data_IF_201251883124
#
_entry.id   IF_201251883124
#
_cell.length_a   1.000
_cell.length_b   1.000
_cell.length_c   1.000
_cell.angle_alpha   90.00
_cell.angle_beta   90.00
_cell.angle_gamma   90.00
#
_symmetry.space_group_name_H-M   'P 1'
#
loop_
_entity.id
_entity.type
_entity.pdbx_description
1 polymer ?
#
# COMPACT_ATOMS: atom_id res chain seq x y z
N UNK A 1 -6.10 23.63 8.99
CA UNK A 1 -4.98 22.63 9.67
C UNK A 1 -4.05 21.81 8.75
N UNK A 2 -2.88 21.71 9.00
CA UNK A 2 -1.95 21.57 8.20
C UNK A 2 -1.86 19.69 8.46
N UNK A 3 -1.13 18.99 7.69
CA UNK A 3 -0.65 17.99 7.58
C UNK A 3 -0.52 16.94 9.36
N UNK A 4 -1.16 16.46 9.81
CA UNK A 4 -0.17 15.88 10.89
C UNK A 4 0.93 15.17 10.77
N UNK A 5 1.13 15.11 11.98
CA UNK A 5 2.80 14.51 11.90
C UNK A 5 2.73 13.21 11.34
N UNK A 6 3.60 12.56 9.87
CA UNK A 6 3.88 11.93 9.29
C UNK A 6 4.45 10.65 10.09
N UNK A 7 3.64 9.42 9.61
CA UNK A 7 4.17 8.37 10.04
C UNK A 7 4.58 7.16 9.06
N UNK A 8 5.33 6.61 9.96
CA UNK A 8 5.99 5.02 9.11
C UNK A 8 4.13 4.23 7.93
N UNK A 9 3.28 4.00 8.35
CA UNK A 9 2.18 4.02 7.84
C UNK A 9 1.40 4.49 6.64
N UNK A 10 1.93 3.88 5.34
CA UNK A 10 1.67 4.76 4.11
C UNK A 10 0.39 4.12 3.19
N UNK A 11 -0.90 4.30 3.24
CA UNK A 11 -1.68 3.49 2.01
C UNK A 11 -1.59 4.22 1.03
N UNK A 12 -2.42 3.83 -0.09
CA UNK A 12 -1.95 4.32 -1.69
C UNK A 12 -2.73 3.32 -2.41
N UNK A 13 -3.21 4.02 -3.38
CA UNK A 13 -3.93 2.97 -5.03
C UNK A 13 -3.10 3.37 -5.94
N UNK A 14 -3.38 2.30 -6.96
CA UNK A 14 -2.23 2.62 -8.22
C UNK A 14 -3.70 2.85 -9.17
N UNK A 15 -3.56 3.37 -10.36
CA UNK A 15 -4.41 3.69 -11.69
C UNK A 15 -4.43 2.14 -12.18
N UNK A 16 -5.29 1.41 -12.53
CA UNK A 16 -5.36 0.63 -13.98
C UNK A 16 -4.33 -1.06 -12.44
N UNK A 17 -3.93 -0.93 -11.46
CA UNK A 17 -3.21 -1.83 -10.87
C UNK A 17 -4.32 -2.41 -9.53
N UNK A 18 -4.31 -3.75 -10.07
CA UNK A 18 -5.25 -4.74 -8.97
C UNK A 18 -4.24 -4.58 -7.40
N UNK A 19 -4.86 -4.27 -6.73
CA UNK A 19 -4.13 -4.18 -4.97
C UNK A 19 -3.97 -5.72 -4.67
N UNK A 20 -4.91 -6.86 -5.08
CA UNK A 20 -3.86 -8.02 -4.55
C UNK A 20 -3.17 -8.64 -5.49
N UNK A 21 -3.37 -8.30 -6.91
CA UNK A 21 -2.01 -8.77 -7.86
C UNK A 21 -0.58 -8.43 -7.28
N UNK A 22 -0.73 -6.83 -7.09
CA UNK A 22 0.14 -6.21 -6.35
C UNK A 22 0.78 -6.55 -5.38
N UNK A 23 -0.13 -7.40 -4.46
CA UNK A 23 0.57 -7.74 -2.93
C UNK A 23 1.30 -8.55 -3.31
N UNK A 24 0.58 -9.92 -4.00
CA UNK A 24 1.28 -11.08 -4.17
C UNK A 24 2.39 -11.32 -5.49
N UNK A 25 2.81 -10.10 -6.16
CA UNK A 25 3.87 -9.92 -6.82
C UNK A 25 5.16 -9.41 -5.84
N UNK A 26 4.65 -8.21 -4.80
CA UNK A 26 5.37 -7.97 -3.87
C UNK A 26 6.17 -9.27 -2.99
N UNK A 27 4.83 -10.22 -2.07
CA UNK A 27 5.65 -10.92 -1.99
C UNK A 27 6.27 -11.90 -2.03
N UNK A 28 6.56 -12.42 -3.76
CA UNK A 28 7.39 -12.86 -4.24
C UNK A 28 8.95 -12.02 -3.94
N UNK A 29 9.04 -11.35 -3.96
CA UNK A 29 9.96 -10.48 -3.55
C UNK A 29 10.71 -10.53 -2.09
N UNK A 30 9.87 -11.12 -1.47
CA UNK A 30 9.98 -10.71 0.15
C UNK A 30 9.33 -9.47 0.70
N UNK A 31 8.54 -8.59 0.18
CA UNK A 31 7.91 -7.57 0.45
C UNK A 31 6.34 -7.74 0.65
N UNK A 32 5.95 -7.72 2.22
CA UNK A 32 4.53 -7.92 2.59
C UNK A 32 3.76 -6.90 2.58
N UNK A 33 2.63 -6.80 2.13
CA UNK A 33 1.73 -5.55 1.98
C UNK A 33 0.36 -6.02 2.60
N UNK A 34 -0.43 -5.03 2.97
CA UNK A 34 -2.02 -5.22 3.60
C UNK A 34 -2.54 -4.88 2.27
N UNK A 35 -4.00 -5.64 2.02
CA UNK A 35 -4.67 -4.95 1.33
C UNK A 35 -5.84 -4.93 1.98
N UNK A 36 -6.62 -3.50 2.13
CA UNK A 36 -8.25 -3.61 2.44
C UNK A 36 -9.03 -3.34 1.52
N UNK A 37 -10.08 -3.68 1.52
CA UNK A 37 -11.29 -3.53 0.58
C UNK A 37 -12.20 -2.95 0.90
N UNK A 38 -12.85 -2.28 0.27
CA UNK A 38 -14.34 -1.70 0.88
C UNK A 38 -15.40 -2.19 1.20
N UNK A 39 -15.60 -3.38 0.96
CA UNK A 39 -16.47 -4.64 1.53
C UNK A 39 -15.83 -4.56 2.93
N UNK A 40 -14.93 -3.89 3.44
CA UNK A 40 -14.29 -4.15 5.28
C UNK A 40 -14.52 -2.43 5.93
N UNK A 41 -14.58 -1.64 4.94
CA UNK A 41 -15.02 -0.13 5.37
C UNK A 41 -15.33 0.53 4.17
N UNK A 42 -17.09 0.29 4.18
CA UNK A 42 -17.80 0.71 3.43
C UNK A 42 -18.16 1.81 3.41
N UNK A 43 -18.33 2.47 4.59
CA UNK A 43 -18.71 4.19 4.56
C UNK A 43 -17.26 5.12 4.32
N UNK A 44 -16.27 4.60 5.02
CA UNK A 44 -15.02 5.87 3.90
C UNK A 44 -14.51 5.20 2.30
N UNK A 45 -14.19 4.12 2.21
CA UNK A 45 -13.76 3.97 0.54
C UNK A 45 -15.07 4.04 -0.18
N UNK A 46 -16.32 3.46 0.24
CA UNK A 46 -17.55 4.23 -0.20
C UNK A 46 -17.53 5.10 -0.89
N UNK A 47 -17.16 6.14 -0.21
CA UNK A 47 -17.48 7.79 -0.67
C UNK A 47 -16.16 8.47 -1.41
N UNK A 48 -14.99 7.28 -1.53
CA UNK A 48 -14.00 7.43 -2.08
C UNK A 48 -14.10 7.10 -3.39
N UNK A 49 -14.89 6.27 -3.59
CA UNK A 49 -15.02 5.68 -5.18
C UNK A 49 -13.78 4.11 -4.82
N UNK A 50 -13.23 4.11 -3.84
CA UNK A 50 -12.00 2.78 -3.77
C UNK A 50 -12.35 1.55 -3.68
N UNK A 51 -12.45 0.69 -4.71
CA UNK A 51 -12.56 -0.45 -4.21
C UNK A 51 -11.58 -1.19 -3.25
N UNK A 52 -10.57 -0.73 -3.47
CA UNK A 52 -9.46 -1.12 -2.20
C UNK A 52 -8.30 -0.83 -2.34
N UNK A 53 -7.36 -0.67 -1.51
CA UNK A 53 -6.31 -0.11 -1.33
C UNK A 53 -5.37 -0.59 -0.04
N UNK A 54 -4.25 -0.58 -0.91
CA UNK A 54 -2.58 -1.47 -0.56
C UNK A 54 -2.07 -0.28 0.71
N UNK A 55 -2.09 -0.80 1.98
CA UNK A 55 -0.75 -0.17 2.97
C UNK A 55 0.29 -0.99 2.97
N UNK A 56 1.31 0.01 2.71
CA UNK A 56 2.80 -0.42 3.29
C UNK A 56 2.85 -0.06 5.18
N UNK A 57 4.00 -0.51 5.38
CA UNK A 57 3.99 -0.23 7.09
C UNK A 57 5.11 -0.72 7.37
N UNK A 58 6.26 -0.35 7.12
CA UNK A 58 7.77 -0.91 7.53
C UNK A 58 7.71 -0.42 9.00
N UNK A 59 8.68 -1.23 9.67
CA UNK A 59 9.27 -1.68 10.65
C UNK A 59 10.37 -1.25 11.07
N UNK A 60 11.03 -1.36 12.40
CA UNK A 60 12.36 -1.44 12.45
C UNK A 60 13.38 -2.43 12.05
N UNK A 61 12.56 -3.93 11.74
CA UNK A 61 13.28 -4.84 10.94
C UNK A 61 13.71 -4.36 9.77
N UNK A 62 13.21 -3.45 9.09
CA UNK A 62 13.05 -3.12 7.45
C UNK A 62 13.92 -2.77 7.56
N UNK A 63 14.64 -3.18 6.32
CA UNK A 63 15.94 -2.14 5.51
C UNK A 63 15.54 -1.02 4.73
N UNK A 64 16.27 0.03 4.34
CA UNK A 64 16.66 0.96 3.27
C UNK A 64 16.00 0.21 1.45
N UNK A 65 17.01 -0.79 1.52
CA UNK A 65 16.97 -1.48 0.29
C UNK A 65 15.46 -1.98 0.55
N UNK A 66 14.65 -2.72 1.30
CA UNK A 66 13.61 -2.91 1.19
C UNK A 66 12.35 -2.00 0.59
N UNK A 67 12.63 -0.60 1.52
CA UNK A 67 11.60 -0.19 1.12
C UNK A 67 12.11 0.68 -0.45
N UNK A 68 13.45 0.86 -1.10
CA UNK A 68 14.26 1.01 -2.24
C UNK A 68 13.27 0.10 -3.34
N UNK A 69 13.36 -1.46 -2.83
CA UNK A 69 12.65 -2.12 -3.67
C UNK A 69 11.50 -2.04 -4.12
N UNK A 70 10.95 -1.77 -2.96
CA UNK A 70 9.21 -1.20 -2.79
C UNK A 70 9.01 -0.40 -3.69
N UNK A 71 9.56 1.03 -3.36
CA UNK A 71 9.13 1.86 -4.60
C UNK A 71 9.84 1.90 -5.90
N UNK A 72 10.97 1.15 -6.22
CA UNK A 72 11.50 0.79 -7.34
C UNK A 72 9.96 0.00 -7.96
N UNK A 73 9.44 -0.73 -8.00
CA UNK A 73 8.57 -1.59 -7.99
C UNK A 73 7.75 -0.99 -8.48
N UNK A 74 6.99 -0.21 -7.47
CA UNK A 74 5.54 0.52 -7.78
C UNK A 74 6.02 1.70 -9.02
N UNK A 75 6.63 1.97 -9.13
CA UNK A 75 7.22 3.13 -10.00
C UNK A 75 7.19 2.65 -11.55
N UNK A 76 7.15 1.52 -11.37
CA UNK A 76 7.68 0.75 -12.61
C UNK A 76 6.20 -0.36 -13.59
N UNK A 77 5.25 -0.27 -12.07
CA UNK A 77 3.56 -0.80 -12.12
C UNK A 77 3.38 -0.05 -13.05
#
# INVERSE_FOLDING_TARGET
>A
DGPGPQSGIVSFTLPNVDCDELASQMKLGGINLSVTRAAWTRFDMGQRGLAAAVRASPHVYNTEAEIDYLVNRIAAS
#
